data_IF_247514390996
#
_entry.id   IF_247514390996
#
_cell.length_a   1.000
_cell.length_b   1.000
_cell.length_c   1.000
_cell.angle_alpha   90.00
_cell.angle_beta   90.00
_cell.angle_gamma   90.00
#
_symmetry.space_group_name_H-M   'P 1'
#
loop_
_entity.id
_entity.type
_entity.pdbx_description
1 polymer ?
#
# COMPACT_ATOMS: atom_id res chain seq x y z
N UNK A 1 0.90 2.49 -16.71
CA UNK A 1 1.40 0.94 -16.07
C UNK A 1 0.75 0.81 -14.79
N UNK A 2 0.63 -0.29 -14.68
CA UNK A 2 -0.92 -0.44 -13.84
C UNK A 2 -0.50 -1.56 -12.69
N UNK A 3 0.37 -2.25 -12.57
CA UNK A 3 0.39 -3.13 -11.91
C UNK A 3 2.29 -3.24 -11.39
N UNK A 4 2.50 -4.07 -10.22
CA UNK A 4 4.02 -4.75 -9.85
C UNK A 4 4.07 -5.70 -9.56
N UNK A 5 5.24 -6.78 -9.55
CA UNK A 5 5.48 -8.17 -8.61
C UNK A 5 5.93 -8.09 -7.18
N UNK A 6 5.22 -8.93 -6.73
CA UNK A 6 6.34 -9.12 -5.22
C UNK A 6 6.91 -10.59 -5.48
N UNK A 7 7.63 -10.96 -4.89
CA UNK A 7 8.21 -12.34 -4.17
C UNK A 7 7.34 -12.97 -2.74
N UNK A 8 6.23 -13.58 -2.96
CA UNK A 8 5.43 -14.24 -1.93
C UNK A 8 6.38 -15.34 -1.23
N UNK A 9 7.34 -15.45 -1.68
CA UNK A 9 8.41 -16.99 -1.13
C UNK A 9 7.80 -18.18 -1.71
N UNK A 10 7.80 -18.99 -0.74
CA UNK A 10 6.73 -20.10 -0.49
C UNK A 10 5.90 -20.42 -0.07
N UNK A 11 5.17 -18.47 0.21
CA UNK A 11 3.90 -19.25 0.65
C UNK A 11 2.44 -19.58 -0.26
N UNK A 12 1.98 -19.80 0.63
CA UNK A 12 0.41 -20.59 -0.25
C UNK A 12 -0.76 -19.32 -0.28
N UNK A 13 -1.22 -18.62 -0.92
CA UNK A 13 -1.67 -17.55 -1.59
C UNK A 13 -2.87 -17.38 -2.72
N UNK A 14 -3.92 -16.81 -2.24
CA UNK A 14 -5.15 -17.13 -3.32
C UNK A 14 -5.49 -15.81 -4.22
N UNK A 15 -5.80 -15.71 -5.28
CA UNK A 15 -6.24 -14.48 -5.97
C UNK A 15 -7.41 -14.30 -5.15
N UNK A 16 -7.23 -13.12 -4.74
CA UNK A 16 -8.20 -11.49 -4.30
C UNK A 16 -7.29 -11.65 -2.82
N UNK A 17 -6.88 -12.40 -2.65
CA UNK A 17 -5.86 -12.36 -0.67
C UNK A 17 -5.38 -10.57 -1.09
N UNK A 18 -6.08 -10.07 0.44
CA UNK A 18 -5.50 -8.90 0.65
C UNK A 18 -3.46 -8.23 0.74
N UNK A 19 -3.70 -7.04 0.12
CA UNK A 19 -2.68 -6.66 0.14
C UNK A 19 -2.87 -5.14 0.95
N UNK A 20 -2.01 -5.09 1.90
CA UNK A 20 -1.78 -3.53 2.11
C UNK A 20 -0.92 -2.81 2.20
N UNK A 21 -0.29 -1.74 1.26
CA UNK A 21 0.58 -1.06 0.99
C UNK A 21 1.21 0.14 1.88
N UNK A 22 0.27 0.52 2.27
CA UNK A 22 -0.09 1.54 3.55
C UNK A 22 -1.09 1.39 4.92
N UNK A 23 -0.86 1.02 5.78
CA UNK A 23 -1.79 1.08 6.44
C UNK A 23 -0.94 -0.41 7.46
N UNK A 24 -2.43 -0.88 8.16
CA UNK A 24 -1.93 -2.07 9.04
C UNK A 24 -2.77 -3.61 8.86
N UNK A 25 -1.68 -4.58 9.00
CA UNK A 25 -2.67 -6.02 9.06
C UNK A 25 -1.84 -6.86 9.78
N UNK A 26 -2.75 -7.78 11.00
CA UNK A 26 -1.87 -8.78 11.32
C UNK A 26 -0.81 -8.03 12.73
N UNK A 27 -1.61 -6.66 13.39
CA UNK A 27 -0.18 -6.06 14.17
C UNK A 27 0.92 -5.46 13.57
N UNK A 28 1.05 -5.73 12.40
CA UNK A 28 2.33 -5.12 11.39
C UNK A 28 1.61 -4.02 10.78
N UNK A 29 2.70 -2.70 10.72
CA UNK A 29 2.45 -1.74 9.93
C UNK A 29 3.70 -1.38 8.78
N UNK A 30 3.07 -0.77 7.89
CA UNK A 30 3.90 -0.04 7.07
C UNK A 30 3.26 1.79 6.76
N UNK A 31 3.74 2.53 7.46
CA UNK A 31 3.68 3.84 7.78
C UNK A 31 3.73 4.35 6.12
N UNK A 32 3.18 5.94 5.81
CA UNK A 32 3.39 6.44 4.62
C UNK A 32 4.87 7.13 5.19
N UNK A 33 4.96 7.20 6.51
CA UNK A 33 6.54 7.96 6.57
C UNK A 33 7.75 6.77 6.13
N UNK A 34 7.69 5.40 6.28
CA UNK A 34 8.26 4.47 5.86
C UNK A 34 8.25 4.26 4.87
N UNK A 35 7.65 4.45 3.70
CA UNK A 35 7.07 4.20 2.21
C UNK A 35 7.55 5.50 1.85
N UNK A 36 8.08 6.55 2.39
CA UNK A 36 8.63 8.08 1.80
C UNK A 36 10.40 7.85 1.96
N UNK A 37 10.51 7.06 3.25
CA UNK A 37 11.84 6.70 3.39
C UNK A 37 12.42 6.25 2.46
N UNK A 38 11.98 4.98 1.68
CA UNK A 38 11.97 4.11 0.63
C UNK A 38 12.40 4.98 -0.48
N UNK A 39 11.07 5.80 -1.12
CA UNK A 39 11.31 6.55 -1.67
C UNK A 39 12.32 8.15 -2.16
N UNK A 40 12.89 8.27 -0.83
CA UNK A 40 13.51 9.34 -0.77
C UNK A 40 12.53 10.64 -1.21
N UNK A 41 11.64 10.31 -0.42
CA UNK A 41 10.96 11.86 -0.84
C UNK A 41 9.89 12.22 0.87
N UNK A 42 8.78 12.98 1.03
CA UNK A 42 7.99 13.52 2.17
C UNK A 42 7.25 12.67 1.84
N UNK A 43 6.15 12.22 3.23
CA UNK A 43 4.79 11.72 3.25
C UNK A 43 3.85 12.78 2.23
N UNK A 44 3.53 13.29 2.16
CA UNK A 44 3.07 14.10 1.41
C UNK A 44 3.19 14.06 -0.08
N UNK A 45 3.86 14.00 -0.85
CA UNK A 45 4.49 13.22 -1.80
C UNK A 45 3.81 12.16 -2.39
N UNK A 46 3.65 11.08 -1.11
CA UNK A 46 3.49 9.68 -1.21
C UNK A 46 1.42 9.95 -1.76
N UNK A 47 1.20 10.29 -0.47
CA UNK A 47 -0.40 10.66 -0.19
C UNK A 47 -0.87 11.59 -1.43
N UNK A 48 -0.34 12.62 -1.81
CA UNK A 48 -0.84 13.33 -3.09
C UNK A 48 -0.81 12.68 -4.34
N UNK A 49 -0.15 12.23 -4.59
CA UNK A 49 0.42 11.50 -5.99
C UNK A 49 -0.65 10.10 -6.34
N UNK A 50 -1.32 9.81 -4.81
CA UNK A 50 -2.92 8.57 -5.22
C UNK A 50 -3.37 9.15 -6.35
N UNK A 51 -3.19 8.96 -7.49
CA UNK A 51 -4.13 9.58 -8.45
C UNK A 51 -5.74 8.98 -8.36
N UNK A 52 -6.61 9.55 -9.29
CA UNK A 52 -8.03 9.25 -9.42
C UNK A 52 -8.55 7.93 -9.94
N UNK A 53 -7.34 7.32 -10.09
CA UNK A 53 -7.96 5.86 -10.43
C UNK A 53 -8.26 4.88 -9.37
N UNK A 54 -7.87 4.87 -8.22
CA UNK A 54 -7.68 4.58 -7.01
C UNK A 54 -8.54 5.19 -6.59
N UNK A 55 -10.31 4.06 -6.38
CA UNK A 55 -11.41 4.45 -5.89
C UNK A 55 -11.39 4.66 -4.08
N UNK A 56 -12.24 5.83 -3.75
CA UNK A 56 -11.90 6.26 -1.92
C UNK A 56 -13.41 5.41 -2.11
N UNK A 57 -13.14 4.77 -0.45
CA UNK A 57 -13.86 4.06 0.52
C UNK A 57 -14.10 5.36 1.88
N UNK A 58 -14.91 5.82 2.17
CA UNK A 58 -15.45 6.37 3.56
C UNK A 58 -15.86 5.71 4.69
N UNK A 59 -15.69 4.44 5.51
CA UNK A 59 -16.16 3.69 6.27
C UNK A 59 -16.46 4.10 7.74
N UNK A 60 -16.53 5.11 8.11
CA UNK A 60 -16.50 5.89 9.78
C UNK A 60 -17.41 7.14 8.97
N UNK A 61 -17.87 7.75 8.05
CA UNK A 61 -18.98 8.53 7.67
C UNK A 61 -20.23 8.81 8.65
#
# INVERSE_FOLDING_TARGET
>A
MDQFMVNSNNETLEVGDEVVLIGEQDGQSITVEEMSGWAETIPYEILTNLNDRIPRIYSNG
#
